data_IF_377344795775
#
_entry.id   IF_377344795775
#
_cell.length_a   1.000
_cell.length_b   1.000
_cell.length_c   1.000
_cell.angle_alpha   90.00
_cell.angle_beta   90.00
_cell.angle_gamma   90.00
#
_symmetry.space_group_name_H-M   'P 1'
#
loop_
_entity.id
_entity.type
_entity.pdbx_description
1 polymer ?
#
# COMPACT_ATOMS: atom_id res chain seq x y z
N UNK A 1 6.49 14.83 9.75
CA UNK A 1 5.18 13.84 9.56
C UNK A 1 4.48 15.21 8.54
N UNK A 2 3.65 14.32 8.02
CA UNK A 2 3.14 15.65 6.46
C UNK A 2 2.35 16.43 7.15
N UNK A 3 2.38 17.58 7.00
CA UNK A 3 1.67 18.54 7.74
C UNK A 3 0.02 18.75 7.07
N UNK A 4 0.08 18.37 5.83
CA UNK A 4 -1.30 18.91 5.14
C UNK A 4 -2.55 17.61 5.80
N UNK A 5 -2.46 16.91 6.98
CA UNK A 5 -3.45 16.47 7.11
C UNK A 5 -4.57 15.62 5.92
N UNK A 6 -3.18 15.02 5.05
CA UNK A 6 -4.44 13.66 4.22
C UNK A 6 -3.82 12.19 4.59
N UNK A 7 -4.37 11.80 4.17
CA UNK A 7 -4.24 10.04 4.37
C UNK A 7 -4.20 9.40 2.79
N UNK A 8 -3.50 7.88 2.71
CA UNK A 8 -3.54 7.60 1.50
C UNK A 8 -4.89 6.07 1.61
N UNK A 9 -5.89 6.25 0.65
CA UNK A 9 -6.62 5.67 0.37
C UNK A 9 -6.37 4.43 -0.19
N UNK A 10 -6.24 2.91 0.03
CA UNK A 10 -5.65 1.82 -1.04
C UNK A 10 -7.25 0.80 -0.93
N UNK A 11 -6.66 0.57 -2.07
CA UNK A 11 -7.93 -0.54 -2.87
C UNK A 11 -6.97 -1.94 -3.55
N UNK A 12 -7.71 -2.89 -3.61
CA UNK A 12 -7.38 -3.85 -4.71
C UNK A 12 -5.73 -4.19 -4.12
N UNK A 13 -5.63 -4.17 -2.91
CA UNK A 13 -4.29 -4.14 -2.06
C UNK A 13 -4.19 -5.61 -1.32
N UNK A 14 -4.47 -6.95 -1.87
CA UNK A 14 -4.66 -8.03 -1.30
C UNK A 14 -6.15 -9.09 -0.65
N UNK A 15 -6.91 -10.02 -1.76
CA UNK A 15 -7.86 -10.51 -1.52
C UNK A 15 -7.93 -10.86 0.19
N UNK A 16 -6.82 -11.86 0.78
CA UNK A 16 -6.57 -11.99 2.78
C UNK A 16 -7.22 -10.70 3.28
N UNK A 17 -6.10 -9.72 2.85
CA UNK A 17 -6.67 -8.26 4.32
C UNK A 17 -7.47 -7.76 3.57
N UNK A 18 -8.78 -7.58 2.95
CA UNK A 18 -9.82 -7.16 1.68
C UNK A 18 -10.70 -7.68 2.08
N UNK A 19 -11.20 -8.89 2.81
CA UNK A 19 -11.89 -9.78 3.28
C UNK A 19 -11.87 -9.27 5.14
N UNK A 20 -10.66 -8.70 5.76
CA UNK A 20 -10.89 -8.56 7.30
C UNK A 20 -11.45 -7.33 7.06
N UNK A 21 -10.68 -6.31 6.35
CA UNK A 21 -11.57 -5.24 6.07
C UNK A 21 -12.77 -4.81 5.48
N UNK A 22 -13.64 -5.57 4.49
CA UNK A 22 -14.62 -5.53 4.28
C UNK A 22 -15.53 -6.05 5.55
N UNK A 23 -15.34 -7.16 6.51
CA UNK A 23 -16.31 -7.59 7.67
C UNK A 23 -15.75 -6.37 8.58
N UNK A 24 -14.78 -6.00 8.97
CA UNK A 24 -14.75 -4.52 9.69
C UNK A 24 -15.56 -3.46 9.29
N UNK A 25 -15.88 -2.56 8.56
CA UNK A 25 -16.09 -1.91 7.77
C UNK A 25 -17.95 -2.24 8.16
N UNK A 26 -17.85 -3.23 7.35
CA UNK A 26 -19.92 -3.95 7.05
C UNK A 26 -20.66 -4.14 8.45
N UNK A 27 -19.84 -4.96 9.25
CA UNK A 27 -20.47 -5.67 10.71
C UNK A 27 -19.70 -5.01 11.36
N UNK A 28 -18.91 -4.26 11.58
CA UNK A 28 -18.54 -3.86 13.23
C UNK A 28 -18.21 -2.52 12.90
N UNK A 29 -18.67 -1.32 11.79
CA UNK A 29 -17.96 0.34 11.65
C UNK A 29 -17.03 0.49 12.01
N UNK A 30 -15.99 -0.10 11.90
CA UNK A 30 -14.60 -0.08 12.12
C UNK A 30 -13.67 0.02 10.91
N UNK A 31 -12.74 0.74 11.20
CA UNK A 31 -11.65 1.12 9.72
C UNK A 31 -10.71 0.52 10.25
N UNK A 32 -9.54 -0.14 9.20
CA UNK A 32 -8.31 -0.69 9.39
C UNK A 32 -7.30 0.33 8.70
N UNK A 33 -6.28 0.48 9.82
CA UNK A 33 -4.80 0.76 9.14
C UNK A 33 -3.86 0.36 8.86
N UNK A 34 -3.21 0.60 8.30
CA UNK A 34 -1.82 -0.45 7.82
C UNK A 34 -0.41 0.11 7.95
N UNK A 35 0.40 -0.81 7.86
CA UNK A 35 1.81 -0.08 7.81
C UNK A 35 2.84 -1.42 7.44
N UNK A 36 3.38 -1.50 7.02
CA UNK A 36 4.43 -2.11 6.04
C UNK A 36 5.17 -3.18 7.08
N UNK A 37 4.94 -4.27 7.11
CA UNK A 37 5.79 -5.47 8.23
C UNK A 37 7.08 -5.54 7.61
N UNK A 38 7.89 -4.83 7.70
CA UNK A 38 9.41 -4.49 7.16
C UNK A 38 10.52 -4.17 8.70
N UNK A 39 11.17 -5.07 8.81
CA UNK A 39 12.49 -4.09 9.79
C UNK A 39 12.60 -3.16 9.32
N UNK A 40 13.13 -2.13 10.81
CA UNK A 40 13.62 -0.57 10.04
C UNK A 40 14.51 -0.67 9.09
N UNK A 41 14.44 -0.35 7.83
CA UNK A 41 15.68 0.11 6.49
C UNK A 41 15.65 -1.17 5.89
N UNK A 42 15.02 -2.17 5.93
CA UNK A 42 14.84 -3.81 5.33
C UNK A 42 13.77 -4.16 4.57
N UNK A 43 13.43 -4.35 3.54
CA UNK A 43 11.83 -5.30 2.66
C UNK A 43 11.84 -6.37 3.68
N UNK A 44 10.87 -7.27 3.78
CA UNK A 44 11.03 -8.46 4.12
C UNK A 44 11.07 -9.45 2.80
N UNK A 45 11.24 -9.08 1.73
CA UNK A 45 11.29 -9.43 0.40
C UNK A 45 10.00 -10.52 0.09
N UNK A 46 8.65 -10.31 0.83
CA UNK A 46 7.68 -10.74 0.54
C UNK A 46 7.78 -12.33 1.24
N UNK A 47 8.86 -12.55 2.07
CA UNK A 47 8.47 -13.50 3.00
C UNK A 47 8.50 -13.71 4.36
N UNK A 48 7.66 -14.02 5.39
CA UNK A 48 7.37 -13.56 6.38
C UNK A 48 8.55 -14.08 7.55
N UNK A 49 9.46 -14.89 6.89
CA UNK A 49 10.95 -15.23 7.67
C UNK A 49 11.73 -14.06 8.31
N UNK A 50 10.96 -13.07 7.14
CA UNK A 50 12.04 -11.82 6.96
C UNK A 50 11.24 -10.16 8.06
N UNK A 51 10.16 -10.60 8.19
CA UNK A 51 9.55 -9.61 9.25
C UNK A 51 10.65 -8.94 10.01
N UNK A 52 11.63 -10.02 10.49
CA UNK A 52 12.19 -9.85 11.84
C UNK A 52 11.66 -9.73 13.41
N UNK A 53 12.55 -10.07 14.42
CA UNK A 53 12.75 -10.77 15.73
C UNK A 53 11.10 -9.72 16.35
N UNK A 54 11.46 -8.45 16.06
CA UNK A 54 11.24 -7.10 16.83
C UNK A 54 9.21 -7.33 17.03
N UNK A 55 9.33 -7.53 15.11
CA UNK A 55 7.52 -7.60 14.70
C UNK A 55 6.40 -9.00 15.38
N UNK A 56 8.03 -9.78 15.09
CA UNK A 56 7.08 -11.01 15.02
C UNK A 56 6.95 -11.84 16.73
N UNK A 57 7.93 -10.93 17.51
CA UNK A 57 7.71 -10.95 19.22
C UNK A 57 6.25 -9.98 19.81
N UNK A 58 6.17 -9.13 18.83
CA UNK A 58 5.25 -8.33 19.28
C UNK A 58 3.65 -8.44 18.69
N UNK A 59 3.79 -9.02 17.26
CA UNK A 59 2.25 -8.98 16.91
C UNK A 59 1.67 -10.09 17.89
N UNK A 60 0.14 -9.56 18.45
CA UNK A 60 -0.42 -10.64 18.30
C UNK A 60 -0.59 -12.09 18.08
N UNK A 61 -0.90 -11.66 16.37
CA UNK A 61 -0.85 -13.17 15.14
C UNK A 61 -0.27 -12.94 14.28
N UNK A 62 0.40 -13.36 13.78
CA UNK A 62 1.03 -13.49 12.37
C UNK A 62 0.58 -14.35 10.99
N UNK A 63 -0.16 -14.01 10.20
CA UNK A 63 -0.77 -14.56 9.11
C UNK A 63 0.13 -15.03 8.00
N UNK A 64 0.41 -15.88 8.39
CA UNK A 64 1.56 -16.56 6.77
C UNK A 64 1.10 -16.60 5.55
N UNK A 65 1.27 -16.55 4.84
CA UNK A 65 1.33 -17.10 3.44
C UNK A 65 1.46 -16.76 1.82
N UNK A 66 3.09 -17.39 1.79
CA UNK A 66 4.47 -17.20 1.01
C UNK A 66 3.81 -17.30 -0.25
N UNK A 67 2.92 -18.38 -0.39
CA UNK A 67 2.79 -19.04 -1.90
C UNK A 67 1.86 -17.94 -2.11
N UNK A 68 1.05 -17.47 -1.37
CA UNK A 68 0.39 -16.46 -1.87
C UNK A 68 1.24 -15.15 -2.52
N UNK A 69 1.56 -14.78 -2.12
CA UNK A 69 2.69 -13.42 -2.43
C UNK A 69 3.58 -14.04 -3.43
N UNK A 70 4.25 -14.71 -3.29
CA UNK A 70 4.73 -15.29 -4.83
C UNK A 70 3.98 -15.73 -5.68
N UNK A 71 2.73 -16.31 -5.80
CA UNK A 71 1.74 -16.12 -6.92
C UNK A 71 1.44 -14.89 -7.37
N UNK A 72 1.73 -14.06 -6.90
CA UNK A 72 0.96 -12.35 -7.33
C UNK A 72 2.04 -11.86 -8.14
N UNK A 73 3.37 -12.20 -8.57
CA UNK A 73 4.60 -11.75 -9.40
C UNK A 73 5.51 -13.46 -9.92
N UNK A 74 4.82 -14.50 -10.22
CA UNK A 74 4.70 -15.98 -10.20
C UNK A 74 6.22 -15.61 -11.26
N UNK A 75 6.69 -14.70 -12.55
CA UNK A 75 7.88 -14.65 -13.17
C UNK A 75 8.99 -14.18 -12.95
N UNK A 76 8.85 -13.41 -11.04
CA UNK A 76 9.84 -12.34 -10.56
C UNK A 76 10.92 -13.23 -9.88
N UNK A 77 11.65 -13.04 -9.73
CA UNK A 77 13.08 -13.42 -8.48
C UNK A 77 12.35 -12.69 -7.47
N UNK A 78 14.02 -12.97 -6.17
CA UNK A 78 13.23 -12.41 -4.74
C UNK A 78 14.35 -10.82 -5.27
N UNK A 79 14.53 -9.91 -6.03
CA UNK A 79 15.37 -9.35 -6.60
C UNK A 79 14.59 -8.58 -7.46
N UNK A 80 13.46 -8.94 -8.62
CA UNK A 80 13.27 -8.16 -9.23
C UNK A 80 11.51 -8.00 -8.93
N UNK A 81 11.24 -8.89 -8.16
CA UNK A 81 9.99 -8.60 -8.02
C UNK A 81 9.45 -7.21 -7.05
N UNK A 82 8.46 -6.26 -7.23
CA UNK A 82 8.15 -4.95 -6.93
C UNK A 82 7.87 -5.46 -5.33
N UNK A 83 8.18 -4.64 -4.50
CA UNK A 83 8.22 -4.92 -3.41
C UNK A 83 6.87 -3.76 -2.80
N UNK A 84 6.20 -2.81 -3.33
CA UNK A 84 5.88 -1.87 -2.68
C UNK A 84 4.60 -1.54 -3.99
N UNK A 85 3.05 -1.30 -4.03
CA UNK A 85 2.26 -0.50 -4.70
C UNK A 85 2.70 0.92 -5.07
N UNK A 86 2.49 1.16 -6.51
CA UNK A 86 1.80 2.69 -6.92
C UNK A 86 1.40 3.56 -5.79
N UNK A 87 1.88 4.91 -5.74
CA UNK A 87 0.74 6.23 -5.20
C UNK A 87 1.14 7.10 -6.27
N UNK A 88 -0.33 7.50 -6.32
CA UNK A 88 -0.27 8.88 -7.44
C UNK A 88 -1.17 9.99 -6.22
N UNK A 89 -0.31 11.05 -5.85
CA UNK A 89 -0.94 12.15 -5.13
C UNK A 89 -2.10 12.73 -5.97
N UNK A 90 -3.17 12.86 -5.72
CA UNK A 90 -4.59 13.55 -5.65
C UNK A 90 -4.70 14.87 -5.24
N UNK A 91 -3.93 15.54 -4.61
CA UNK A 91 -3.68 17.18 -4.03
C UNK A 91 -2.80 17.88 -4.41
N UNK A 92 -2.49 19.03 -4.31
CA UNK A 92 -1.37 20.07 -4.09
C UNK A 92 -0.54 20.07 -2.68
N UNK A 93 0.57 21.16 -2.93
CA UNK A 93 1.11 21.56 -2.21
C UNK A 93 0.34 21.69 -0.69
N UNK A 94 -0.62 22.02 -0.86
CA UNK A 94 -1.22 22.78 0.59
C UNK A 94 -2.59 21.46 1.33
N UNK A 95 -2.53 20.71 0.59
CA UNK A 95 -3.38 19.27 0.31
C UNK A 95 -4.81 19.45 0.35
N UNK A 96 -4.77 19.99 -0.52
CA UNK A 96 -6.55 20.17 -1.42
C UNK A 96 -6.11 19.93 -2.87
N UNK A 97 -7.33 18.99 -3.09
CA UNK A 97 -8.03 18.32 -4.19
C UNK A 97 -7.18 18.77 -5.31
N UNK A 98 -6.85 18.28 -6.52
CA UNK A 98 -6.71 18.97 -7.16
C UNK A 98 -8.11 19.26 -8.63
N UNK A 99 -8.39 20.69 -9.02
CA UNK A 99 -9.13 20.51 -9.59
C UNK A 99 -9.78 19.59 -11.15
N UNK A 100 -10.99 19.40 -10.74
CA UNK A 100 -11.42 18.47 -12.22
C UNK A 100 -10.82 19.50 -13.89
N UNK A 101 -10.77 18.77 -14.89
CA UNK A 101 -9.90 18.73 -16.37
C UNK A 101 -11.33 18.87 -17.10
N UNK A 102 -11.96 18.22 -17.05
CA UNK A 102 -12.54 18.06 -18.49
C UNK A 102 -12.40 18.46 -19.89
N UNK A 103 -12.61 19.11 -20.50
CA UNK A 103 -12.05 19.08 -22.36
C UNK A 103 -10.55 19.95 -21.83
N UNK A 104 -10.76 20.77 -20.71
CA UNK A 104 -9.23 21.57 -20.55
C UNK A 104 -7.89 20.54 -21.08
N UNK A 105 -6.79 22.11 -20.99
CA UNK A 105 -5.71 21.43 -21.96
C UNK A 105 -4.73 22.45 -20.94
N UNK A 106 -3.69 21.39 -20.49
CA UNK A 106 -2.65 22.15 -19.13
C UNK A 106 -2.75 22.62 -18.30
N UNK A 107 -4.13 21.89 -17.45
CA UNK A 107 -4.47 22.22 -16.11
C UNK A 107 -3.29 21.91 -15.00
N UNK A 108 -3.09 23.11 -13.84
CA UNK A 108 -2.41 22.91 -13.05
C UNK A 108 -3.28 23.28 -11.99
N UNK A 109 -2.63 22.39 -10.75
CA UNK A 109 -2.24 21.48 -10.62
C UNK A 109 -2.91 20.24 -10.67
N UNK A 110 -2.49 19.04 -11.24
CA UNK A 110 -3.04 17.59 -11.26
C UNK A 110 -2.59 16.24 -10.79
N UNK A 111 -3.15 15.28 -11.10
CA UNK A 111 -2.34 13.93 -10.35
C UNK A 111 -0.56 13.74 -10.64
N UNK A 112 -0.37 13.48 -9.82
CA UNK A 112 1.29 12.87 -9.97
C UNK A 112 1.73 11.41 -9.68
N UNK A 113 2.60 10.96 -10.02
CA UNK A 113 2.75 9.87 -10.03
C UNK A 113 4.10 10.05 -8.86
N UNK A 114 3.53 9.82 -7.50
CA UNK A 114 4.83 10.01 -6.43
C UNK A 114 5.50 9.34 -5.90
N UNK A 115 5.60 7.20 -6.45
CA UNK A 115 5.82 6.20 -6.02
C UNK A 115 5.44 5.15 -7.28
N UNK A 116 6.52 4.30 -7.58
CA UNK A 116 6.64 3.40 -8.78
C UNK A 116 6.34 1.77 -8.18
N UNK A 117 5.87 0.95 -8.49
CA UNK A 117 5.26 -0.25 -7.77
C UNK A 117 4.71 -1.53 -8.87
N UNK A 118 4.20 -2.14 -8.41
CA UNK A 118 3.84 -3.18 -8.94
C UNK A 118 2.39 -2.78 -9.80
N UNK A 119 2.49 -3.18 -11.04
CA UNK A 119 1.57 -2.96 -12.43
C UNK A 119 2.05 -1.00 -12.85
N UNK A 120 2.81 -0.76 -11.96
CA UNK A 120 3.14 0.81 -12.61
C UNK A 120 4.51 1.01 -14.04
N UNK A 121 3.79 -0.02 -15.01
CA UNK A 121 4.76 0.13 -16.39
C UNK A 121 3.74 1.39 -17.09
#
# INVERSE_FOLDING_TARGET
MDGRKTSCFVIKFGKPGEMIAKDLWENHQKFSFASSANPSGKGNRGMVEFIGERIESRADLIICANEYVKSIQPDETQESRYEQGVMVSMVDSEGKLVPEQGSARKVTPCPVLIRKGLDGE
#
